data_IF_930008678048
#
_entry.id   IF_930008678048
#
_cell.length_a   1.000
_cell.length_b   1.000
_cell.length_c   1.000
_cell.angle_alpha   90.00
_cell.angle_beta   90.00
_cell.angle_gamma   90.00
#
_symmetry.space_group_name_H-M   'P 1'
#
loop_
_entity.id
_entity.type
_entity.pdbx_description
1 polymer ?
#
# COMPACT_ATOMS: atom_id res chain seq x y z
N UNK A 1 13.06 -1.71 -23.81
CA UNK A 1 12.17 -1.00 -22.37
C UNK A 1 10.55 -0.58 -23.29
N UNK A 2 9.84 -1.13 -22.43
CA UNK A 2 8.43 -0.81 -23.14
C UNK A 2 7.86 0.53 -22.80
N UNK A 3 7.53 1.42 -23.24
CA UNK A 3 7.02 2.83 -22.86
C UNK A 3 5.64 2.36 -22.23
N UNK A 4 5.41 3.02 -21.50
CA UNK A 4 4.36 3.13 -20.64
C UNK A 4 3.26 2.89 -21.51
N UNK A 5 1.86 2.49 -21.81
CA UNK A 5 0.85 2.79 -22.87
C UNK A 5 -0.27 2.90 -21.81
N UNK A 6 -1.10 4.05 -21.64
CA UNK A 6 -2.41 4.50 -20.59
C UNK A 6 -3.28 3.41 -21.43
N UNK A 7 -3.88 2.59 -20.84
CA UNK A 7 -5.48 2.07 -20.29
C UNK A 7 -6.63 2.33 -19.10
N UNK A 8 -7.26 3.69 -19.92
CA UNK A 8 -7.84 3.95 -18.49
C UNK A 8 -9.30 2.51 -18.33
N UNK A 9 -9.42 1.86 -18.98
CA UNK A 9 -10.48 0.72 -18.96
C UNK A 9 -9.74 -0.56 -17.86
N UNK A 10 -8.02 -0.49 -18.08
CA UNK A 10 -7.60 -1.30 -17.58
C UNK A 10 -7.58 -0.98 -15.88
N UNK A 11 -7.70 -2.18 -15.00
CA UNK A 11 -7.75 -1.38 -13.44
C UNK A 11 -5.99 -0.87 -12.89
N UNK A 12 -4.79 -1.31 -13.59
CA UNK A 12 -3.61 -1.38 -13.04
C UNK A 12 -3.35 0.03 -14.36
N UNK A 13 -3.11 0.04 -15.78
CA UNK A 13 -2.35 0.44 -16.26
C UNK A 13 -3.37 2.33 -16.46
N UNK A 14 -4.50 2.54 -15.79
CA UNK A 14 -5.21 3.92 -15.88
C UNK A 14 -4.10 4.80 -15.13
N UNK A 15 -3.57 4.54 -14.41
CA UNK A 15 -2.30 5.57 -14.05
C UNK A 15 -0.56 4.66 -14.53
N UNK A 16 0.30 5.82 -14.97
CA UNK A 16 1.20 5.64 -14.29
C UNK A 16 2.17 5.60 -13.22
N UNK A 17 3.14 4.06 -13.29
CA UNK A 17 4.03 4.17 -12.21
C UNK A 17 4.47 5.25 -11.33
N UNK A 18 4.73 6.45 -12.02
CA UNK A 18 4.87 7.22 -11.13
C UNK A 18 3.44 7.58 -10.44
N UNK A 19 2.17 8.46 -11.25
CA UNK A 19 1.00 8.77 -11.03
C UNK A 19 0.56 7.74 -9.84
N UNK A 20 0.90 6.19 -9.70
CA UNK A 20 0.67 4.91 -9.13
C UNK A 20 1.21 5.87 -7.44
N UNK A 21 2.57 6.06 -7.48
CA UNK A 21 3.12 6.85 -6.33
C UNK A 21 2.80 7.96 -5.73
N UNK A 22 2.52 8.56 -6.93
CA UNK A 22 1.69 9.87 -5.89
C UNK A 22 0.30 9.95 -5.55
N UNK A 23 -0.85 8.80 -5.99
CA UNK A 23 -1.89 8.81 -5.39
C UNK A 23 -1.80 7.83 -4.14
N UNK A 24 -0.81 7.14 -3.89
CA UNK A 24 -0.17 6.35 -2.83
C UNK A 24 -0.41 7.21 -1.58
N UNK A 25 1.00 8.25 -1.87
CA UNK A 25 1.14 9.29 -1.13
C UNK A 25 -0.09 10.51 -0.73
N UNK A 26 -0.95 11.03 -1.60
CA UNK A 26 -1.88 11.38 -1.22
C UNK A 26 -2.91 10.77 -0.60
N UNK A 27 -2.99 9.17 -0.47
CA UNK A 27 -3.95 8.27 0.21
C UNK A 27 -3.32 8.16 1.72
N UNK A 28 -2.24 8.63 1.70
CA UNK A 28 -0.84 8.29 3.04
C UNK A 28 -1.25 9.25 4.14
N UNK A 29 -1.47 10.81 3.55
CA UNK A 29 -1.92 11.86 4.13
C UNK A 29 -3.34 12.11 4.30
N UNK A 30 -4.34 11.55 3.70
CA UNK A 30 -5.20 11.46 3.91
C UNK A 30 -5.65 10.33 5.48
N UNK A 31 -5.27 9.36 5.47
CA UNK A 31 -4.96 8.31 6.51
C UNK A 31 -4.69 8.92 7.95
N UNK A 32 -3.36 9.71 7.92
CA UNK A 32 -2.30 10.70 8.81
C UNK A 32 -3.70 11.73 9.31
N UNK A 33 -4.58 11.94 9.07
CA UNK A 33 -5.62 13.33 9.28
C UNK A 33 -6.79 12.42 9.68
N UNK A 34 -7.43 11.22 9.33
CA UNK A 34 -7.83 10.33 9.87
C UNK A 34 -7.69 10.02 11.44
N UNK A 35 -6.37 9.19 11.44
CA UNK A 35 -5.66 9.15 12.47
C UNK A 35 -5.69 10.40 14.01
N UNK A 36 -5.39 11.78 13.29
CA UNK A 36 -5.40 12.66 14.34
C UNK A 36 -6.74 13.09 14.46
N UNK A 37 -7.46 12.66 13.83
CA UNK A 37 -8.97 12.86 14.18
C UNK A 37 -9.72 11.97 14.68
N UNK A 38 -8.72 10.86 15.24
CA UNK A 38 -9.31 10.11 16.29
C UNK A 38 -10.06 8.39 14.94
N UNK A 39 -10.50 8.65 13.86
CA UNK A 39 -10.95 8.34 13.05
C UNK A 39 -10.34 7.05 12.30
N UNK A 40 -9.86 6.08 13.68
CA UNK A 40 -9.17 4.49 13.17
C UNK A 40 -9.44 3.65 12.37
N UNK A 41 -11.08 3.97 11.57
CA UNK A 41 -11.71 2.99 10.96
C UNK A 41 -11.03 3.36 9.27
N UNK A 42 -11.09 4.64 9.31
CA UNK A 42 -10.56 5.32 8.08
C UNK A 42 -8.93 5.65 7.69
N UNK A 43 -8.42 6.01 8.98
CA UNK A 43 -7.17 5.83 9.18
C UNK A 43 -6.49 4.35 8.82
N UNK A 44 -7.05 3.25 9.05
CA UNK A 44 -6.52 2.20 8.84
C UNK A 44 -6.75 1.68 7.46
N UNK A 45 -7.94 1.87 6.77
CA UNK A 45 -8.93 1.85 5.59
C UNK A 45 -7.86 2.64 4.73
N UNK A 46 -7.33 3.81 4.72
CA UNK A 46 -6.37 4.84 4.26
C UNK A 46 -4.85 4.11 4.05
N UNK A 47 -4.12 3.60 4.69
CA UNK A 47 -2.99 3.25 5.68
C UNK A 47 -3.03 1.79 3.87
N UNK A 48 -3.96 0.73 4.31
CA UNK A 48 -4.24 -0.09 3.63
C UNK A 48 -4.38 0.51 1.62
N UNK A 49 -4.74 0.88 1.33
CA UNK A 49 -4.84 1.35 0.51
C UNK A 49 -4.19 2.45 -0.05
N UNK A 50 -3.19 3.17 0.55
CA UNK A 50 -2.14 3.58 0.11
C UNK A 50 -0.52 2.55 0.21
N UNK A 51 -0.60 1.87 1.33
CA UNK A 51 0.27 0.57 0.77
C UNK A 51 0.26 -0.30 -0.97
N UNK A 52 -1.12 -0.40 -0.86
CA UNK A 52 -1.00 -1.31 -2.23
C UNK A 52 -1.31 -0.37 -3.67
N UNK A 53 -1.65 0.96 -3.77
CA UNK A 53 -1.61 1.86 -4.41
C UNK A 53 -0.10 2.09 -4.78
N UNK A 54 1.11 1.75 -4.14
CA UNK A 54 2.26 2.01 -3.99
C UNK A 54 2.64 0.95 -5.02
N UNK A 55 2.04 -0.42 -4.49
CA UNK A 55 2.13 -1.52 -5.35
C UNK A 55 2.03 -1.59 -6.15
N UNK A 56 0.72 -1.20 -6.78
CA UNK A 56 0.34 -0.85 -8.65
C UNK A 56 1.83 -0.21 -9.27
N UNK A 57 2.27 0.62 -8.77
CA UNK A 57 3.38 1.47 -9.56
C UNK A 57 4.22 0.16 -9.60
N UNK A 58 4.95 -0.59 -9.02
CA UNK A 58 5.72 -1.63 -8.72
C UNK A 58 5.32 -2.43 -9.97
N UNK A 59 4.05 -2.80 -9.83
CA UNK A 59 4.19 -4.34 -10.26
C UNK A 59 3.47 -3.68 -12.15
N UNK A 60 3.31 -2.52 -12.43
CA UNK A 60 3.54 -2.37 -13.67
C UNK A 60 5.43 -2.67 -14.39
N UNK A 61 5.73 -1.89 -13.48
CA UNK A 61 7.62 -2.12 -14.03
C UNK A 61 8.21 -3.84 -13.63
N UNK A 62 7.54 -4.28 -12.34
CA UNK A 62 8.24 -5.57 -12.29
C UNK A 62 6.39 -6.60 -12.14
N UNK A 63 6.17 -6.92 -13.10
CA UNK A 63 5.06 -7.70 -13.14
C UNK A 63 5.00 -8.86 -12.37
N UNK A 64 4.04 -9.28 -11.54
CA UNK A 64 3.64 -10.47 -10.47
C UNK A 64 2.27 -10.59 -10.38
N UNK A 65 1.61 -12.36 -11.50
CA UNK A 65 0.52 -12.77 -11.04
C UNK A 65 0.18 -12.81 -9.50
N UNK A 66 1.02 -13.22 -8.43
CA UNK A 66 0.76 -14.00 -7.52
C UNK A 66 0.40 -12.88 -6.71
N UNK A 67 0.72 -11.43 -7.04
CA UNK A 67 0.39 -10.58 -6.26
C UNK A 67 -1.42 -10.43 -6.41
N UNK A 68 -2.16 -11.01 -7.20
CA UNK A 68 -3.39 -10.61 -7.41
C UNK A 68 -3.82 -9.23 -8.24
N UNK A 69 -4.91 -8.42 -7.89
CA UNK A 69 -5.39 -7.27 -8.33
C UNK A 69 -6.36 -6.23 -7.39
N UNK A 70 -6.16 -6.72 -6.52
CA UNK A 70 -7.04 -5.35 -5.14
C UNK A 70 -5.26 -5.07 -4.15
N UNK A 71 -5.55 -4.23 -4.10
CA UNK A 71 -4.35 -3.69 -2.75
C UNK A 71 -4.54 -4.63 -1.40
N UNK A 72 -5.51 -5.26 -1.34
CA UNK A 72 -5.28 -7.00 -0.24
C UNK A 72 -4.52 -7.78 -0.83
N UNK A 73 -4.91 -8.24 -1.98
CA UNK A 73 -3.99 -9.06 -2.30
C UNK A 73 -2.91 -8.73 -2.81
N UNK A 74 -2.24 -7.83 -2.61
CA UNK A 74 -0.93 -7.27 -3.26
C UNK A 74 -0.29 -7.51 -1.71
N UNK A 75 -0.76 -6.69 -0.33
CA UNK A 75 -0.33 -7.13 0.93
C UNK A 75 -0.45 -8.20 1.13
N UNK A 76 -1.39 -9.29 0.75
CA UNK A 76 -1.58 -10.50 1.56
C UNK A 76 -0.47 -11.60 0.67
N UNK A 77 0.22 -11.39 -0.61
CA UNK A 77 0.99 -11.57 -1.48
C UNK A 77 2.48 -11.09 -1.13
N UNK A 78 2.72 -9.85 -0.62
CA UNK A 78 4.03 -9.62 -0.24
C UNK A 78 4.42 -10.19 0.98
N UNK A 79 3.46 -10.05 1.88
CA UNK A 79 3.90 -10.69 3.50
C UNK A 79 4.08 -12.01 3.30
N UNK A 80 4.27 -12.82 1.94
CA UNK A 80 4.74 -14.07 2.23
C UNK A 80 5.77 -14.80 0.85
N UNK A 81 6.35 -12.91 0.51
CA UNK A 81 7.01 -13.42 -0.67
C UNK A 81 9.01 -13.16 0.04
N UNK A 82 9.48 -14.31 -0.26
CA UNK A 82 10.86 -13.96 0.06
C UNK A 82 11.55 -13.29 -0.68
N UNK A 83 11.35 -12.91 -1.79
CA UNK A 83 11.89 -12.02 -2.51
C UNK A 83 12.22 -10.44 -2.08
N UNK A 84 11.19 -10.49 -1.39
CA UNK A 84 10.89 -8.55 -0.55
C UNK A 84 11.40 -8.94 0.64
N UNK A 85 11.89 -7.43 1.01
CA UNK A 85 12.63 -7.27 2.67
C UNK A 85 11.90 -7.41 3.52
N UNK A 86 12.46 -8.71 4.47
CA UNK A 86 11.84 -8.68 5.54
C UNK A 86 10.95 -7.68 6.43
N UNK A 87 11.48 -6.36 6.78
CA UNK A 87 10.79 -5.39 7.48
C UNK A 87 9.55 -4.69 6.49
N UNK A 88 9.54 -5.06 4.67
CA UNK A 88 8.32 -4.74 4.15
C UNK A 88 7.13 -5.60 3.93
N UNK A 89 7.52 -6.99 3.99
CA UNK A 89 6.81 -8.49 4.72
C UNK A 89 5.76 -8.14 6.08
N UNK A 90 6.82 -7.95 7.08
CA UNK A 90 6.52 -7.81 8.17
C UNK A 90 5.16 -7.05 8.60
N UNK A 91 5.39 -5.47 7.52
CA UNK A 91 5.08 -4.46 7.49
C UNK A 91 3.21 -4.36 6.75
N UNK A 92 3.10 -4.98 5.81
CA UNK A 92 2.42 -6.04 4.78
C UNK A 92 1.32 -6.95 6.23
N UNK A 93 1.80 -7.78 6.50
CA UNK A 93 1.49 -8.12 7.24
C UNK A 93 0.40 -7.54 8.69
N UNK A 94 1.58 -6.74 9.19
CA UNK A 94 0.94 -5.77 10.49
C UNK A 94 -0.36 -5.06 10.15
N UNK A 95 -0.14 -4.81 8.72
CA UNK A 95 -1.39 -4.28 7.84
C UNK A 95 -2.52 -4.71 7.66
N UNK A 96 -2.38 -5.80 7.50
CA UNK A 96 -3.75 -6.69 7.09
C UNK A 96 -4.36 -7.63 8.60
N UNK A 97 -3.26 -7.83 9.72
CA UNK A 97 -3.81 -8.50 10.70
C UNK A 97 -4.25 -7.35 12.09
N UNK A 98 -4.00 -6.34 11.62
CA UNK A 98 -4.46 -4.74 12.09
C UNK A 98 -6.18 -5.04 12.47
N UNK A 99 -6.88 -5.17 13.12
CA UNK A 99 -8.25 -5.15 12.65
C UNK A 99 -8.71 -3.85 12.41
N UNK A 100 -10.44 -3.86 11.72
CA UNK A 100 -10.64 -2.41 11.59
C UNK A 100 -11.40 -2.27 12.65
N UNK A 101 -11.89 -1.13 13.49
CA UNK A 101 -12.13 -0.53 13.97
C UNK A 101 -14.19 -0.41 14.18
N UNK A 102 -14.65 -1.54 15.16
CA UNK A 102 -15.91 -2.00 14.41
C UNK A 102 -16.65 -3.12 14.28
N UNK A 103 -14.89 -4.01 13.31
CA UNK A 103 -15.86 -5.14 13.23
C UNK A 103 -15.91 -6.21 14.45
N UNK A 104 -16.97 -7.11 14.62
CA UNK A 104 -16.81 -8.07 15.73
C UNK A 104 -17.39 -7.04 16.83
N UNK A 105 -17.47 -8.00 18.10
CA UNK A 105 -17.47 -7.90 19.24
C UNK A 105 -16.78 -7.40 20.62
N UNK A 106 -15.66 -7.38 19.77
CA UNK A 106 -14.30 -7.04 20.53
C UNK A 106 -13.85 -5.25 20.31
N UNK A 107 -13.93 -4.69 21.49
CA UNK A 107 -13.69 -3.08 21.49
C UNK A 107 -12.14 -3.65 21.09
N UNK A 108 -10.64 -3.04 20.07
CA UNK A 108 -9.80 -2.66 19.82
C UNK A 108 -9.56 -1.46 20.89
N UNK A 109 -8.44 -1.69 21.70
CA UNK A 109 -7.87 -0.67 22.81
C UNK A 109 -7.17 0.12 21.94
N UNK A 110 -6.98 0.94 21.59
CA UNK A 110 -6.48 1.88 20.17
C UNK A 110 -5.44 2.86 21.13
N UNK A 111 -4.02 3.04 21.06
CA UNK A 111 -3.07 4.06 21.50
C UNK A 111 -2.38 5.03 20.17
N UNK A 112 -1.92 6.15 20.41
CA UNK A 112 -1.42 6.42 19.19
C UNK A 112 0.09 6.28 18.90
N UNK A 113 0.55 5.14 19.25
CA UNK A 113 1.62 4.48 19.43
C UNK A 113 0.70 3.49 18.33
N UNK A 114 0.33 2.80 18.60
CA UNK A 114 -0.80 1.87 17.87
C UNK A 114 -1.10 2.20 16.17
N UNK A 115 -1.59 3.22 16.26
CA UNK A 115 -1.93 4.29 15.09
C UNK A 115 -0.46 4.64 14.11
N UNK A 116 0.74 4.75 15.05
CA UNK A 116 2.30 5.28 14.46
C UNK A 116 2.50 4.24 13.58
N UNK A 117 2.46 3.29 14.64
CA UNK A 117 2.58 1.69 13.71
C UNK A 117 2.31 1.35 12.50
N UNK A 118 1.07 1.80 12.44
CA UNK A 118 -0.08 1.46 11.25
C UNK A 118 0.33 2.21 10.01
N UNK A 119 1.00 3.68 10.03
CA UNK A 119 1.40 4.61 9.35
C UNK A 119 2.61 4.49 8.69
N UNK A 120 3.83 4.00 9.89
CA UNK A 120 5.38 3.56 9.26
C UNK A 120 4.94 2.41 8.57
N UNK A 121 4.46 1.18 8.83
CA UNK A 121 4.23 -0.17 8.10
C UNK A 121 3.58 0.65 6.32
N UNK A 122 2.51 1.32 6.41
CA UNK A 122 2.42 1.88 5.35
C UNK A 122 3.76 2.77 4.50
N UNK A 123 4.11 3.69 5.05
CA UNK A 123 5.40 4.57 4.71
C UNK A 123 6.21 3.29 4.26
N UNK A 124 6.83 2.48 4.98
CA UNK A 124 7.60 1.47 4.70
C UNK A 124 7.50 0.80 3.44
N UNK A 125 6.19 0.10 2.90
CA UNK A 125 5.68 -0.22 1.56
C UNK A 125 5.88 0.32 0.59
N UNK A 126 5.49 1.90 0.81
CA UNK A 126 5.49 2.92 0.12
C UNK A 126 6.40 2.95 -0.52
N UNK A 127 7.38 3.34 0.27
CA UNK A 127 9.02 3.29 0.26
C UNK A 127 9.21 2.35 -0.41
N UNK A 128 9.87 0.98 -0.21
CA UNK A 128 9.92 -0.06 -0.96
C UNK A 128 9.10 -0.11 -2.83
N UNK A 129 8.14 0.20 -2.62
CA UNK A 129 7.49 0.50 -3.87
C UNK A 129 8.10 1.24 -5.17
N UNK A 130 8.13 2.96 -4.39
CA UNK A 130 9.25 3.67 -5.05
C UNK A 130 10.22 3.62 -5.41
N UNK A 131 11.31 2.73 -4.58
CA UNK A 131 12.54 2.22 -5.02
C UNK A 131 12.61 1.36 -6.26
N UNK A 132 11.21 0.56 -6.30
CA UNK A 132 11.43 -0.44 -7.52
C UNK A 132 10.59 0.27 -8.84
N UNK A 133 10.14 1.07 -8.53
CA UNK A 133 9.29 2.19 -9.59
C UNK A 133 10.92 3.25 -10.39
N UNK A 134 11.29 3.59 -9.62
CA UNK A 134 12.96 4.49 -9.77
C UNK A 134 14.08 3.49 -10.53
N UNK A 135 13.85 2.48 -9.87
CA UNK A 135 15.33 1.25 -10.80
C UNK A 135 14.89 1.49 -12.38
N UNK A 136 13.24 1.55 -13.29
CA UNK A 136 12.78 1.44 -14.14
C UNK A 136 12.91 2.91 -14.37
N UNK A 137 13.30 4.03 -14.65
CA UNK A 137 12.86 5.24 -15.38
C UNK A 137 12.53 5.41 -16.64
N UNK A 138 12.54 4.42 -17.34
CA UNK A 138 12.07 4.83 -18.65
C UNK A 138 10.30 3.96 -18.54
N UNK A 139 9.44 3.90 -17.75
CA UNK A 139 7.95 3.37 -17.38
C UNK A 139 7.48 4.58 -17.05
N UNK A 140 8.23 5.83 -16.92
CA UNK A 140 7.14 6.90 -16.23
C UNK A 140 6.44 7.86 -17.17
#
# INVERSE_FOLDING_TARGET
MAEFVRDTAHWLFKFSPDEWIRAALGELRRAEAAYAQRNARAGLAGARRAAGMALNGALIVEPDEGWGRSYVDHLLAIGKDDRVPARVREAAKLLIETPLPGQGSLVAIRTASSDEKVLEAARDIAAHAYVVVKRHPGAT
#
